data_IF_209258810563
#
_entry.id   IF_209258810563
#
_cell.length_a   1.000
_cell.length_b   1.000
_cell.length_c   1.000
_cell.angle_alpha   90.00
_cell.angle_beta   90.00
_cell.angle_gamma   90.00
#
_symmetry.space_group_name_H-M   'P 1'
#
loop_
_entity.id
_entity.type
_entity.pdbx_description
1 polymer ?
#
# COMPACT_ATOMS: atom_id res chain seq x y z
N UNK A 1 47.19 -3.66 0.31
CA UNK A 1 46.12 -4.43 0.28
C UNK A 1 44.69 -4.04 1.40
N UNK A 2 44.09 -3.90 0.49
CA UNK A 2 42.58 -2.59 0.87
C UNK A 2 41.99 -3.44 1.75
N UNK A 3 41.40 -2.93 2.54
CA UNK A 3 40.16 -3.27 3.36
C UNK A 3 38.83 -2.92 2.66
N UNK A 4 38.06 -3.86 2.33
CA UNK A 4 37.26 -3.62 1.28
C UNK A 4 35.84 -3.18 2.28
N UNK A 5 35.85 -2.51 2.89
CA UNK A 5 34.57 -2.46 3.89
C UNK A 5 33.44 -1.77 3.28
N UNK A 6 32.30 -2.52 2.76
CA UNK A 6 31.19 -2.25 2.45
C UNK A 6 30.77 -1.79 3.46
N UNK A 7 30.27 0.03 3.43
CA UNK A 7 29.70 0.81 3.90
C UNK A 7 27.88 0.40 3.86
N UNK A 8 27.71 -0.21 4.94
CA UNK A 8 25.88 -0.75 5.40
C UNK A 8 25.19 1.01 5.05
N UNK A 9 24.18 1.24 4.60
CA UNK A 9 23.69 2.19 4.21
C UNK A 9 22.91 2.55 5.85
N UNK A 10 23.29 3.85 6.18
CA UNK A 10 23.42 4.53 7.35
C UNK A 10 21.56 5.08 7.41
N UNK A 11 20.40 3.52 7.65
CA UNK A 11 19.40 4.10 7.82
C UNK A 11 18.96 5.56 8.08
N UNK A 12 18.28 6.56 7.56
CA UNK A 12 17.71 7.56 8.33
C UNK A 12 16.77 7.28 9.36
N UNK A 13 16.52 6.55 9.32
CA UNK A 13 15.24 5.61 10.33
C UNK A 13 16.01 4.31 10.79
N UNK A 14 15.34 4.31 12.48
CA UNK A 14 15.47 3.24 13.12
C UNK A 14 14.08 2.60 14.07
N UNK A 15 14.23 1.62 14.08
CA UNK A 15 13.00 0.66 15.26
C UNK A 15 13.29 1.15 16.68
N UNK A 16 12.53 1.77 17.00
CA UNK A 16 12.52 2.09 18.94
C UNK A 16 10.85 1.71 19.55
N UNK A 17 11.33 1.01 20.79
CA UNK A 17 9.91 0.92 21.69
C UNK A 17 10.14 2.57 22.34
N UNK A 18 8.39 2.89 22.09
CA UNK A 18 8.28 4.49 22.44
C UNK A 18 7.12 3.96 23.86
N UNK A 19 7.15 4.52 24.57
CA UNK A 19 6.05 3.97 25.92
C UNK A 19 4.56 4.57 25.66
N UNK A 20 3.90 3.57 25.64
CA UNK A 20 2.47 3.52 24.63
C UNK A 20 2.35 3.49 23.26
N UNK A 21 2.89 3.82 22.45
CA UNK A 21 3.00 3.39 21.18
C UNK A 21 3.39 2.21 20.77
N UNK A 22 4.78 1.58 21.64
CA UNK A 22 5.00 0.57 21.01
C UNK A 22 5.73 0.57 19.96
N UNK A 23 6.27 -0.65 19.34
CA UNK A 23 7.41 -0.92 18.25
C UNK A 23 7.03 0.37 16.81
N UNK A 24 8.11 1.14 16.91
CA UNK A 24 8.32 2.28 16.16
C UNK A 24 8.83 2.85 15.52
N UNK A 25 8.85 3.52 14.03
CA UNK A 25 9.98 4.38 13.65
C UNK A 25 9.46 5.46 13.91
N UNK A 26 11.58 5.56 14.16
CA UNK A 26 12.34 7.04 14.60
C UNK A 26 12.95 7.69 13.82
N UNK A 27 13.42 8.82 13.38
CA UNK A 27 14.42 8.99 13.35
C UNK A 27 15.49 8.62 13.62
N UNK A 28 16.73 8.88 13.05
CA UNK A 28 18.34 8.18 13.29
C UNK A 28 18.56 9.79 13.46
N UNK A 29 18.65 10.40 12.71
CA UNK A 29 19.21 11.87 12.00
C UNK A 29 18.58 12.47 12.05
N UNK A 30 18.67 14.15 11.56
CA UNK A 30 17.74 15.74 11.73
C UNK A 30 17.80 15.08 10.15
N UNK A 31 16.13 15.08 9.46
CA UNK A 31 15.50 15.20 8.21
C UNK A 31 15.21 16.41 7.95
N UNK A 32 14.98 16.69 6.70
CA UNK A 32 15.07 17.92 5.64
C UNK A 32 13.16 17.83 5.28
N UNK A 33 12.70 18.63 5.26
CA UNK A 33 11.11 18.75 4.22
C UNK A 33 11.67 18.51 3.21
N UNK A 34 10.38 17.84 2.79
CA UNK A 34 10.77 16.94 1.12
C UNK A 34 11.94 15.59 0.99
N UNK A 35 12.12 15.68 2.01
CA UNK A 35 13.23 14.81 1.86
C UNK A 35 12.38 13.01 2.11
N UNK A 36 12.62 11.74 1.24
CA UNK A 36 12.31 10.88 1.08
C UNK A 36 13.06 9.86 2.35
N UNK A 37 12.36 9.64 3.33
CA UNK A 37 12.56 8.75 4.28
C UNK A 37 12.62 7.16 4.51
N UNK A 38 12.04 6.73 3.39
CA UNK A 38 11.61 5.72 3.36
C UNK A 38 11.32 5.04 1.87
N UNK A 39 11.37 4.36 1.05
CA UNK A 39 10.92 3.28 -0.02
C UNK A 39 10.97 1.79 0.51
N UNK A 40 9.53 1.47 0.07
CA UNK A 40 9.24 0.22 0.42
C UNK A 40 8.39 -0.68 -0.46
N UNK A 41 8.43 -1.94 -1.30
CA UNK A 41 7.86 -2.40 -1.73
C UNK A 41 6.47 -3.48 -0.97
N UNK A 42 5.40 -3.36 -0.92
CA UNK A 42 4.20 -4.21 -1.04
C UNK A 42 4.80 -5.80 -0.78
N UNK A 43 4.73 -6.48 0.96
CA UNK A 43 4.74 -7.08 0.77
C UNK A 43 3.47 -8.55 0.18
N UNK A 44 2.55 -7.91 0.25
CA UNK A 44 1.36 -8.32 -0.46
C UNK A 44 0.46 -7.16 -1.08
N UNK A 45 -0.30 -7.44 -2.36
CA UNK A 45 -1.16 -6.36 -2.73
C UNK A 45 -2.41 -7.13 -3.54
N UNK A 46 -3.59 -6.74 -2.79
CA UNK A 46 -4.63 -7.71 -3.05
C UNK A 46 -6.02 -6.30 -3.23
N UNK A 47 -6.98 -6.84 -4.30
CA UNK A 47 -7.68 -5.57 -4.85
C UNK A 47 -8.69 -5.76 -3.97
N UNK A 48 -8.96 -4.16 -4.04
CA UNK A 48 -10.67 -3.66 -2.79
C UNK A 48 -11.78 -3.90 -3.57
N UNK A 49 -11.75 -4.61 -5.15
CA UNK A 49 -13.08 -4.64 -5.36
C UNK A 49 -13.37 -6.07 -4.76
N UNK A 50 -14.59 -6.94 -5.00
CA UNK A 50 -15.40 -7.65 -4.14
C UNK A 50 -15.56 -9.12 -5.53
N UNK A 51 -15.59 -10.13 -5.17
CA UNK A 51 -15.27 -11.25 -6.05
C UNK A 51 -16.24 -10.84 -7.46
N UNK A 52 -17.49 -10.88 -6.79
CA UNK A 52 -19.00 -10.99 -7.67
C UNK A 52 -19.37 -9.56 -8.64
N UNK A 53 -18.36 -8.58 -8.49
CA UNK A 53 -18.44 -6.89 -9.26
C UNK A 53 -18.90 -7.27 -10.83
N UNK A 54 -20.24 -6.54 -11.17
CA UNK A 54 -20.45 -6.99 -12.38
C UNK A 54 -19.47 -6.20 -13.74
N UNK A 55 -18.50 -5.35 -12.88
CA UNK A 55 -17.92 -4.83 -13.66
C UNK A 55 -16.36 -5.54 -13.58
N UNK A 56 -15.95 -5.92 -14.93
CA UNK A 56 -14.27 -5.90 -14.81
C UNK A 56 -13.74 -4.44 -14.75
N UNK A 57 -12.47 -5.21 -13.40
CA UNK A 57 -11.86 -4.23 -12.79
C UNK A 57 -10.97 -3.56 -14.29
N UNK A 58 -10.51 -2.47 -14.64
CA UNK A 58 -9.67 -2.02 -15.33
C UNK A 58 -8.20 -2.19 -15.37
N UNK A 59 -7.70 -2.46 -13.70
CA UNK A 59 -6.71 -2.47 -13.09
C UNK A 59 -6.17 -4.00 -13.63
N UNK A 60 -4.53 -4.00 -13.43
CA UNK A 60 -3.93 -5.20 -13.04
C UNK A 60 -3.77 -6.11 -12.12
N UNK A 61 -4.34 -7.12 -12.14
CA UNK A 61 -4.83 -8.63 -10.92
C UNK A 61 -3.29 -8.69 -10.28
N UNK A 62 -2.77 -8.32 -10.28
CA UNK A 62 -1.02 -7.90 -9.66
C UNK A 62 0.12 -6.74 -8.78
N UNK A 63 -0.32 -5.69 -9.87
CA UNK A 63 0.54 -4.13 -9.69
C UNK A 63 -0.86 -2.96 -9.64
N UNK A 64 -1.27 -3.78 -9.88
CA UNK A 64 -2.98 -2.80 -9.50
C UNK A 64 -3.20 -0.70 -10.41
N UNK A 65 -1.34 -1.02 -11.75
CA UNK A 65 -1.98 -0.35 -12.36
C UNK A 65 -3.05 -0.40 -13.40
N UNK A 66 -2.71 0.36 -14.12
CA UNK A 66 -4.22 0.50 -15.25
C UNK A 66 -3.92 -0.24 -16.42
N UNK A 67 -4.70 -1.04 -17.02
CA UNK A 67 -4.69 -2.16 -18.07
C UNK A 67 -4.70 -1.02 -19.33
N UNK A 68 -3.62 -1.13 -20.48
CA UNK A 68 -3.19 -0.96 -21.60
C UNK A 68 -3.95 -1.72 -22.46
N UNK A 69 -4.52 -1.26 -23.86
CA UNK A 69 -5.17 -2.18 -24.53
C UNK A 69 -4.16 -3.72 -24.84
N UNK A 70 -2.85 -3.96 -24.78
CA UNK A 70 -2.64 -5.04 -24.39
C UNK A 70 -2.58 -5.94 -23.59
N UNK A 71 -3.27 -5.64 -22.42
CA UNK A 71 -3.34 -6.32 -21.40
C UNK A 71 -3.67 -8.01 -21.45
N UNK A 72 -3.19 -8.79 -20.66
CA UNK A 72 -2.39 -10.44 -21.20
C UNK A 72 -3.64 -10.64 -20.03
N UNK A 73 -5.07 -11.53 -20.79
CA UNK A 73 -5.58 -11.95 -19.98
C UNK A 73 -5.49 -13.49 -19.42
N UNK A 74 -5.77 -13.99 -18.17
CA UNK A 74 -5.28 -15.66 -17.75
C UNK A 74 -5.95 -16.78 -18.53
N UNK A 75 -4.87 -17.39 -19.43
CA UNK A 75 -5.78 -18.73 -20.25
C UNK A 75 -6.59 -19.67 -19.84
N UNK A 76 -6.41 -19.75 -18.29
CA UNK A 76 -6.96 -20.92 -17.41
C UNK A 76 -7.85 -20.47 -16.92
N UNK A 77 -8.01 -19.47 -16.19
CA UNK A 77 -9.48 -19.42 -15.62
C UNK A 77 -10.06 -18.05 -15.96
N UNK A 78 -9.21 -17.18 -17.10
CA UNK A 78 -10.54 -16.29 -17.86
C UNK A 78 -10.73 -15.10 -16.58
N UNK A 79 -10.35 -15.27 -15.41
CA UNK A 79 -10.96 -13.96 -14.01
C UNK A 79 -10.09 -13.06 -14.18
N UNK A 80 -8.97 -13.18 -14.37
CA UNK A 80 -7.78 -12.18 -14.26
C UNK A 80 -7.22 -11.61 -15.52
N UNK A 81 -6.12 -10.41 -15.31
CA UNK A 81 -5.97 -9.80 -16.57
C UNK A 81 -4.25 -9.10 -16.15
N UNK A 82 -3.41 -9.05 -16.43
CA UNK A 82 -1.96 -8.33 -16.30
C UNK A 82 -1.37 -7.21 -17.26
N UNK A 83 -0.54 -6.80 -17.16
CA UNK A 83 0.31 -5.25 -18.03
C UNK A 83 1.56 -6.07 -18.40
N UNK A 84 1.57 -7.42 -17.94
CA UNK A 84 3.16 -7.49 -18.37
C UNK A 84 3.49 -9.11 -17.82
N UNK A 85 4.24 -9.73 -18.65
CA UNK A 85 4.62 -11.35 -18.08
C UNK A 85 5.61 -11.18 -17.14
N UNK A 86 5.74 -10.30 -16.22
CA UNK A 86 6.19 -10.63 -15.18
C UNK A 86 4.61 -10.17 -13.84
N UNK A 87 4.05 -9.42 -14.09
CA UNK A 87 3.29 -9.65 -13.35
C UNK A 87 1.86 -10.85 -13.20
N UNK A 88 2.35 -11.38 -14.50
CA UNK A 88 1.47 -12.57 -14.88
C UNK A 88 1.83 -13.58 -14.32
N UNK A 89 3.36 -13.89 -13.83
CA UNK A 89 4.13 -14.65 -13.40
C UNK A 89 3.57 -14.87 -11.93
N UNK A 90 3.42 -14.18 -11.22
CA UNK A 90 2.95 -14.02 -10.27
C UNK A 90 1.65 -14.59 -9.67
N UNK A 91 0.77 -14.93 -10.43
CA UNK A 91 -0.12 -15.96 -10.77
C UNK A 91 -0.17 -16.94 -10.62
N UNK A 92 -0.13 -17.91 -9.28
CA UNK A 92 0.45 -19.05 -9.21
C UNK A 92 -0.82 -20.23 -9.52
N UNK A 93 -0.25 -20.88 -9.56
CA UNK A 93 -1.24 -22.10 -10.12
C UNK A 93 -2.04 -22.34 -9.19
N UNK A 94 -1.80 -22.25 -8.19
CA UNK A 94 -2.69 -22.48 -6.99
C UNK A 94 -3.91 -21.56 -7.11
N UNK A 95 -3.97 -20.56 -6.97
CA UNK A 95 -4.30 -19.30 -6.90
C UNK A 95 -5.18 -18.77 -8.01
N UNK A 96 -4.66 -19.33 -9.20
CA UNK A 96 -5.57 -19.70 -10.43
C UNK A 96 -6.75 -20.54 -10.35
N UNK A 97 -5.99 -21.78 -9.48
CA UNK A 97 -7.46 -22.50 -9.43
C UNK A 97 -8.53 -21.95 -8.60
N UNK A 98 -7.74 -21.69 -7.15
CA UNK A 98 -8.86 -21.35 -6.26
C UNK A 98 -9.97 -20.07 -6.66
N UNK A 99 -9.62 -18.81 -7.54
CA UNK A 99 -10.34 -18.35 -8.11
C UNK A 99 -11.31 -18.81 -9.14
N UNK A 100 -10.78 -19.73 -9.67
CA UNK A 100 -11.77 -20.11 -10.69
C UNK A 100 -12.51 -21.36 -9.79
N UNK A 101 -12.59 -21.67 -8.96
CA UNK A 101 -13.33 -22.68 -8.03
C UNK A 101 -14.39 -21.79 -6.97
N UNK A 102 -13.87 -20.53 -6.63
CA UNK A 102 -14.93 -19.62 -6.09
C UNK A 102 -15.47 -18.96 -6.79
N UNK A 103 -15.63 -18.84 -7.97
CA UNK A 103 -16.53 -18.49 -9.27
C UNK A 103 -17.26 -19.47 -9.60
N UNK A 104 -16.65 -20.54 -9.23
CA UNK A 104 -17.63 -21.84 -9.90
C UNK A 104 -19.13 -22.02 -8.75
N UNK A 105 -17.97 -22.21 -7.72
CA UNK A 105 -18.72 -22.50 -6.43
C UNK A 105 -19.55 -21.20 -5.90
N UNK A 106 -19.67 -20.10 -6.73
CA UNK A 106 -20.32 -19.34 -6.50
C UNK A 106 -21.80 -19.28 -5.96
N UNK A 107 -22.02 -20.12 -4.48
CA UNK A 107 -23.58 -20.41 -4.02
C UNK A 107 -23.95 -19.39 -3.63
N UNK A 108 -24.93 -19.30 -3.45
CA UNK A 108 -25.56 -17.76 -2.89
C UNK A 108 -25.47 -17.55 -0.48
N UNK A 109 -24.49 -18.84 -0.49
CA UNK A 109 -24.02 -18.15 0.81
C UNK A 109 -22.58 -17.57 0.91
N UNK A 110 -21.91 -17.15 -0.42
CA UNK A 110 -20.82 -16.67 -0.66
C UNK A 110 -21.33 -15.37 -1.20
N UNK A 111 -22.21 -15.41 -2.63
CA UNK A 111 -23.08 -14.43 -3.31
C UNK A 111 -24.09 -13.43 -1.98
N UNK A 112 -24.23 -13.54 -1.14
CA UNK A 112 -25.18 -13.06 -0.39
C UNK A 112 -24.33 -12.32 0.87
N UNK A 113 -22.78 -12.07 0.45
CA UNK A 113 -22.32 -11.64 2.01
C UNK A 113 -21.40 -10.31 1.40
N UNK A 114 -21.37 -9.79 2.33
CA UNK A 114 -20.89 -8.07 2.41
C UNK A 114 -19.91 -8.09 1.60
N UNK A 115 -19.78 -7.30 0.58
CA UNK A 115 -18.38 -7.34 -0.20
C UNK A 115 -17.25 -6.57 0.79
N UNK A 116 -17.07 -6.28 1.65
CA UNK A 116 -15.70 -6.19 2.62
C UNK A 116 -15.45 -7.87 3.29
N UNK A 117 -16.62 -9.06 3.43
CA UNK A 117 -15.87 -9.96 3.34
C UNK A 117 -15.37 -11.00 2.30
N UNK A 118 -16.16 -10.39 1.08
CA UNK A 118 -15.45 -10.63 -0.34
C UNK A 118 -13.81 -10.27 -0.38
N UNK A 119 -13.55 -9.17 -0.28
CA UNK A 119 -12.44 -8.25 -0.05
C UNK A 119 -11.13 -8.80 0.93
N UNK A 120 -11.96 -9.07 2.16
CA UNK A 120 -11.08 -9.95 3.43
C UNK A 120 -10.79 -11.39 2.55
N UNK A 121 -12.12 -12.20 1.96
CA UNK A 121 -11.38 -13.27 0.93
C UNK A 121 -10.21 -13.03 0.51
N UNK A 122 -10.49 -12.29 -0.72
CA UNK A 122 -8.85 -11.61 -1.50
C UNK A 122 -7.48 -11.79 -1.41
N UNK A 123 -7.70 -11.00 0.20
CA UNK A 123 -6.89 -10.57 1.25
C UNK A 123 -6.13 -12.13 1.82
N UNK A 124 -7.14 -13.04 2.01
CA UNK A 124 -6.58 -14.62 2.85
C UNK A 124 -5.91 -15.24 1.54
N UNK A 125 -6.38 -15.20 0.25
CA UNK A 125 -5.82 -15.95 -0.60
C UNK A 125 -4.39 -15.29 -1.13
N UNK A 126 -4.50 -13.66 -1.19
CA UNK A 126 -3.06 -13.43 -1.41
C UNK A 126 -2.24 -13.88 -0.35
N UNK A 127 -2.93 -13.77 1.00
CA UNK A 127 -1.31 -14.22 2.39
C UNK A 127 -1.24 -15.38 2.26
N UNK A 128 -1.86 -16.57 1.76
CA UNK A 128 -1.63 -18.35 1.67
C UNK A 128 -1.37 -18.19 0.30
N UNK A 129 -1.35 -17.51 -0.40
CA UNK A 129 -0.20 -17.82 -1.64
C UNK A 129 0.94 -17.48 -1.18
N UNK A 130 1.06 -15.86 -0.53
CA UNK A 130 2.30 -15.33 0.23
C UNK A 130 3.00 -16.95 1.06
N UNK A 131 2.28 -17.46 1.82
CA UNK A 131 2.60 -18.35 2.91
C UNK A 131 3.21 -20.02 2.32
N UNK A 132 2.75 -20.35 1.24
CA UNK A 132 2.93 -21.07 0.31
C UNK A 132 4.43 -20.82 -0.91
N UNK A 133 4.53 -19.32 -1.17
CA UNK A 133 5.33 -18.96 -2.03
C UNK A 133 6.79 -18.45 -1.28
N UNK A 134 6.95 -17.76 -0.35
CA UNK A 134 8.02 -17.08 0.72
C UNK A 134 7.45 -17.47 1.96
N UNK A 135 7.88 -18.36 2.57
CA UNK A 135 7.86 -18.74 4.24
C UNK A 135 8.19 -17.72 4.97
N UNK A 136 9.57 -16.91 4.53
CA UNK A 136 9.95 -15.58 5.57
C UNK A 136 9.28 -14.56 5.87
N UNK A 137 8.71 -14.22 4.62
CA UNK A 137 7.96 -12.96 4.23
C UNK A 137 6.48 -13.40 4.91
N UNK A 138 5.86 -14.63 5.13
CA UNK A 138 4.68 -15.11 6.00
C UNK A 138 5.24 -14.68 7.18
N UNK A 139 6.37 -14.97 7.77
CA UNK A 139 6.32 -14.83 9.08
C UNK A 139 6.45 -13.28 9.25
N UNK A 140 7.58 -12.53 8.04
CA UNK A 140 7.39 -10.99 8.51
C UNK A 140 5.64 -10.24 8.62
N UNK A 141 4.94 -11.10 7.42
CA UNK A 141 2.97 -10.80 8.11
C UNK A 141 3.14 -10.78 9.22
N UNK A 142 2.94 -12.36 9.83
CA UNK A 142 3.10 -12.96 10.90
C UNK A 142 3.05 -11.76 12.60
N UNK A 143 4.64 -11.32 12.18
CA UNK A 143 4.99 -10.62 13.12
C UNK A 143 4.32 -8.82 13.20
N UNK A 144 3.73 -8.96 12.54
CA UNK A 144 3.07 -7.13 12.81
C UNK A 144 1.99 -7.21 13.48
N UNK A 145 1.44 -6.05 14.47
CA UNK A 145 0.26 -6.25 15.10
C UNK A 145 -0.97 -6.46 14.57
N UNK A 146 -1.66 -6.73 15.18
CA UNK A 146 -3.00 -7.28 15.06
C UNK A 146 -3.35 -8.35 16.12
N UNK A 147 -3.79 -8.47 16.98
CA UNK A 147 -4.86 -9.42 17.47
C UNK A 147 -6.44 -9.32 17.98
N UNK A 148 -6.84 -10.46 17.00
CA UNK A 148 -7.67 -10.45 16.82
C UNK A 148 -8.96 -10.28 18.09
N UNK A 149 -10.25 -9.31 17.26
CA UNK A 149 -11.49 -9.38 18.03
C UNK A 149 -12.36 -10.50 17.37
N UNK A 150 -12.90 -10.94 19.15
CA UNK A 150 -14.50 -11.55 19.42
C UNK A 150 -15.30 -11.54 18.18
N UNK A 151 -15.42 -10.87 17.50
CA UNK A 151 -16.30 -10.41 16.33
C UNK A 151 -15.97 -11.08 15.18
N UNK A 152 -14.25 -10.58 14.63
CA UNK A 152 -13.65 -10.98 14.06
C UNK A 152 -13.75 -12.62 13.30
N UNK A 153 -14.02 -13.51 14.77
CA UNK A 153 -13.97 -14.76 14.72
C UNK A 153 -15.29 -15.49 13.63
N UNK A 154 -16.17 -14.54 13.74
CA UNK A 154 -17.05 -15.14 13.22
C UNK A 154 -17.33 -15.32 11.59
N UNK A 155 -16.34 -13.99 10.92
CA UNK A 155 -16.00 -13.74 9.80
C UNK A 155 -15.15 -14.75 9.31
N UNK A 156 -13.93 -14.77 10.41
CA UNK A 156 -12.65 -16.05 9.80
C UNK A 156 -13.21 -17.12 10.00
N UNK A 157 -14.54 -17.52 10.74
CA UNK A 157 -14.47 -18.88 10.67
C UNK A 157 -15.84 -19.53 9.70
N UNK A 158 -16.29 -18.50 9.18
CA UNK A 158 -16.98 -18.30 7.94
C UNK A 158 -15.64 -18.69 6.41
N UNK A 159 -15.03 -17.70 6.63
CA UNK A 159 -14.54 -17.72 5.50
C UNK A 159 -12.88 -18.73 5.72
N UNK A 160 -12.82 -19.25 6.59
CA UNK A 160 -11.68 -20.70 6.67
C UNK A 160 -12.17 -21.71 6.44
N UNK A 161 -13.80 -21.71 6.94
CA UNK A 161 -14.38 -22.71 6.09
C UNK A 161 -14.71 -23.22 4.74
N UNK A 162 -14.96 -22.06 4.26
CA UNK A 162 -15.14 -21.80 2.62
C UNK A 162 -14.01 -21.69 2.27
N UNK A 163 -13.10 -21.41 1.84
CA UNK A 163 -11.64 -21.37 1.21
C UNK A 163 -11.00 -22.65 1.70
N UNK A 164 -10.91 -23.47 3.13
CA UNK A 164 -10.79 -24.64 2.90
C UNK A 164 -11.84 -25.91 2.35
N UNK A 165 -12.94 -25.40 2.29
CA UNK A 165 -13.69 -26.41 1.38
C UNK A 165 -13.49 -26.41 -0.45
N UNK A 166 -13.09 -25.56 -0.63
CA UNK A 166 -13.04 -24.65 -2.17
C UNK A 166 -11.92 -25.00 -2.52
N UNK A 167 -10.81 -24.33 -2.05
CA UNK A 167 -9.92 -24.08 -2.80
C UNK A 167 -8.87 -25.09 -2.77
N UNK A 168 -8.05 -25.71 -3.46
CA UNK A 168 -7.13 -26.67 -3.63
C UNK A 168 -6.14 -26.54 -2.50
N UNK A 169 -5.69 -27.89 -1.79
CA UNK A 169 -4.92 -28.26 -0.46
C UNK A 169 -3.64 -26.91 -0.31
N UNK A 170 -3.29 -26.69 0.22
CA UNK A 170 -1.72 -25.73 0.04
C UNK A 170 -0.63 -27.10 0.88
N UNK A 171 0.50 -26.15 0.76
CA UNK A 171 1.34 -26.63 1.27
C UNK A 171 1.79 -26.43 2.94
N UNK A 172 1.23 -25.23 3.12
CA UNK A 172 0.88 -25.14 4.73
C UNK A 172 -0.12 -25.30 5.13
N UNK A 173 -0.45 -25.75 6.37
CA UNK A 173 -1.58 -25.86 7.51
C UNK A 173 -2.01 -24.58 7.27
N UNK A 174 -3.36 -24.09 7.13
CA UNK A 174 -4.10 -23.25 7.83
C UNK A 174 -5.15 -24.07 8.95
N UNK A 175 -5.47 -22.86 9.41
CA UNK A 175 -6.59 -23.16 10.98
C UNK A 175 -7.55 -21.57 11.14
N UNK A 176 -8.47 -22.31 11.25
CA UNK A 176 -9.30 -20.71 11.86
C UNK A 176 -8.83 -19.67 12.64
N UNK A 177 -7.45 -20.29 13.77
CA UNK A 177 -6.76 -19.12 14.26
C UNK A 177 -5.90 -18.50 13.32
N UNK A 178 -5.34 -19.09 13.04
CA UNK A 178 -4.12 -18.37 11.65
C UNK A 178 -5.31 -17.56 10.74
N UNK A 179 -6.57 -17.92 10.29
CA UNK A 179 -7.54 -17.20 9.72
C UNK A 179 -7.70 -15.99 10.46
N UNK A 180 -8.11 -16.21 11.34
CA UNK A 180 -8.49 -14.40 12.46
C UNK A 180 -7.13 -13.85 12.55
N UNK A 181 -6.10 -14.76 12.89
CA UNK A 181 -5.15 -13.69 13.27
C UNK A 181 -4.54 -12.96 11.99
N UNK A 182 -4.60 -13.63 10.36
CA UNK A 182 -4.16 -12.74 9.50
C UNK A 182 -5.36 -11.56 9.26
N UNK A 183 -6.31 -11.73 9.12
CA UNK A 183 -7.88 -10.44 8.94
C UNK A 183 -7.50 -9.74 10.04
N UNK A 184 -7.12 -9.82 11.42
CA UNK A 184 -6.66 -8.79 12.33
C UNK A 184 -5.49 -8.03 12.21
N UNK A 185 -4.51 -8.44 11.52
CA UNK A 185 -3.74 -7.71 10.98
C UNK A 185 -3.51 -6.62 9.87
N UNK A 186 -4.38 -7.06 8.83
CA UNK A 186 -5.28 -6.68 7.51
C UNK A 186 -6.16 -5.40 8.44
N UNK A 187 -6.88 -5.53 9.06
CA UNK A 187 -7.42 -4.75 9.70
C UNK A 187 -6.76 -3.41 10.31
N UNK A 188 -5.35 -3.31 10.35
CA UNK A 188 -4.75 -2.49 11.26
C UNK A 188 -3.17 -2.46 11.00
N UNK A 189 -3.23 -2.98 9.11
CA UNK A 189 -1.56 -2.53 9.19
C UNK A 189 -2.21 -2.67 7.50
N UNK A 190 -3.48 -2.55 6.60
CA UNK A 190 -3.63 -2.07 5.20
C UNK A 190 -3.99 -0.92 5.00
N UNK A 191 -2.54 -0.85 3.73
CA UNK A 191 -2.88 0.65 3.10
C UNK A 191 -3.49 0.45 1.72
N UNK A 192 -4.64 2.08 2.06
CA UNK A 192 -5.45 1.73 0.65
C UNK A 192 -5.06 2.48 -0.76
N UNK A 193 -4.65 1.91 -1.65
CA UNK A 193 -3.89 2.57 -3.25
C UNK A 193 -5.21 2.89 -3.46
N UNK A 194 -5.37 4.39 -3.82
CA UNK A 194 -6.43 4.76 -4.27
C UNK A 194 -6.77 4.60 -6.07
N UNK A 195 -7.77 5.24 -6.11
CA UNK A 195 -7.23 5.36 -7.75
C UNK A 195 -7.20 6.48 -8.19
N UNK A 196 -7.18 6.86 -9.80
CA UNK A 196 -6.20 7.63 -10.18
C UNK A 196 -6.96 9.08 -9.96
N UNK A 197 -6.99 10.25 -10.37
CA UNK A 197 -7.41 11.39 -10.26
C UNK A 197 -8.47 10.88 -11.45
N UNK A 198 -9.72 12.08 -11.32
CA UNK A 198 -10.84 11.91 -12.55
C UNK A 198 -11.31 13.18 -12.18
N UNK A 199 -11.21 13.80 -13.11
CA UNK A 199 -12.59 15.36 -13.04
C UNK A 199 -13.88 15.29 -13.00
N UNK A 200 -14.42 14.37 -13.51
CA UNK A 200 -15.70 13.74 -13.54
C UNK A 200 -15.94 12.75 -12.16
N UNK A 201 -15.14 12.49 -11.20
CA UNK A 201 -15.21 11.79 -10.03
C UNK A 201 -14.99 12.23 -8.36
N UNK A 202 -15.09 13.11 -7.97
CA UNK A 202 -14.88 14.18 -7.01
C UNK A 202 -14.62 13.20 -5.45
N UNK A 203 -14.91 11.72 -5.92
CA UNK A 203 -14.32 10.91 -4.31
C UNK A 203 -13.65 9.43 -5.25
N UNK A 204 -12.64 9.52 -5.49
CA UNK A 204 -11.21 8.42 -5.77
C UNK A 204 -12.15 6.91 -4.85
N UNK A 205 -11.83 6.37 -5.16
CA UNK A 205 -12.09 4.87 -4.37
C UNK A 205 -11.21 4.36 -4.24
N UNK A 206 -10.95 3.26 -3.08
CA UNK A 206 -9.48 2.42 -2.98
C UNK A 206 -9.51 1.27 -4.19
N UNK A 207 -8.55 1.24 -5.11
CA UNK A 207 -8.79 0.22 -5.93
C UNK A 207 -7.85 -1.63 -5.70
N UNK A 208 -6.51 -1.19 -4.75
CA UNK A 208 -6.36 -2.00 -3.95
C UNK A 208 -5.75 -1.96 -2.29
N UNK A 209 -4.98 -2.76 -1.98
CA UNK A 209 -4.57 -2.65 -0.92
C UNK A 209 -3.48 -3.31 -0.57
N UNK A 210 -2.21 -2.57 0.50
CA UNK A 210 -1.37 -3.49 0.48
C UNK A 210 -0.68 -3.69 1.74
N UNK A 211 0.06 -4.27 2.45
CA UNK A 211 1.08 -4.90 3.96
C UNK A 211 2.31 -3.74 3.26
N UNK A 212 2.45 -3.06 3.90
CA UNK A 212 4.18 -2.52 3.47
C UNK A 212 4.48 -2.25 5.16
N UNK A 213 5.25 -3.61 5.25
CA UNK A 213 5.96 -4.00 6.91
C UNK A 213 7.12 -2.57 7.73
N UNK A 214 7.23 -2.51 7.09
CA UNK A 214 8.31 -1.01 7.18
C UNK A 214 7.27 -0.59 7.61
N UNK A 215 6.51 0.18 6.90
CA UNK A 215 5.72 1.58 6.94
C UNK A 215 4.59 1.35 8.22
N UNK A 216 4.23 0.18 8.24
CA UNK A 216 3.01 -0.27 9.62
C UNK A 216 3.76 -0.20 10.74
N UNK A 217 5.21 0.19 10.86
CA UNK A 217 5.95 1.01 11.99
C UNK A 217 5.56 2.82 12.73
N UNK A 218 5.43 3.07 11.43
CA UNK A 218 4.66 4.68 11.28
C UNK A 218 3.38 4.75 12.42
N UNK A 219 3.81 5.23 13.74
CA UNK A 219 2.68 5.62 14.56
C UNK A 219 1.46 6.46 14.41
N UNK A 220 0.09 6.58 14.52
CA UNK A 220 -0.94 7.36 13.80
C UNK A 220 -0.16 8.77 14.84
N UNK A 221 -0.21 10.07 14.50
CA UNK A 221 -0.27 10.90 15.33
C UNK A 221 -1.58 12.48 13.91
N UNK A 222 -2.45 13.15 14.69
CA UNK A 222 -2.93 14.33 14.27
C UNK A 222 -2.44 15.00 13.95
N UNK A 223 -0.83 15.35 13.97
CA UNK A 223 -0.11 16.18 13.30
C UNK A 223 1.11 15.55 13.03
N UNK A 224 0.71 15.19 11.72
CA UNK A 224 1.70 14.18 11.27
C UNK A 224 2.84 14.95 10.79
N UNK A 225 4.38 14.11 10.83
CA UNK A 225 5.60 15.04 10.37
C UNK A 225 6.55 14.13 9.15
N UNK A 226 5.38 13.61 8.60
CA UNK A 226 6.01 12.41 7.52
C UNK A 226 4.59 12.24 6.45
N UNK A 227 4.38 11.62 5.37
CA UNK A 227 3.31 11.65 4.80
C UNK A 227 3.53 10.37 3.74
N UNK A 228 2.43 9.50 3.37
CA UNK A 228 2.57 8.40 2.27
C UNK A 228 2.04 9.28 0.86
N UNK A 229 2.92 8.67 0.18
CA UNK A 229 2.84 8.71 -1.31
C UNK A 229 2.80 7.40 -1.96
N UNK A 230 1.95 7.07 -3.23
CA UNK A 230 1.95 5.84 -4.05
C UNK A 230 2.65 6.86 -5.84
N UNK A 231 4.10 7.01 -5.31
CA UNK A 231 5.19 6.39 -6.74
C UNK A 231 4.68 5.62 -7.52
N UNK A 232 4.08 5.95 -8.19
CA UNK A 232 3.67 4.93 -9.17
C UNK A 232 4.86 5.20 -10.31
N UNK A 233 5.90 4.10 -10.58
CA UNK A 233 7.10 4.50 -11.34
C UNK A 233 6.48 4.12 -12.45
N UNK A 234 6.66 4.98 -13.59
CA UNK A 234 6.58 4.87 -15.00
C UNK A 234 7.91 4.42 -15.49
N UNK A 235 8.10 3.81 -16.41
CA UNK A 235 9.34 3.76 -17.07
C UNK A 235 9.63 4.51 -18.12
N UNK A 236 10.32 5.92 -17.74
CA UNK A 236 10.74 6.98 -18.33
C UNK A 236 12.05 6.34 -18.77
N UNK A 237 12.68 6.40 -20.04
CA UNK A 237 13.84 5.34 -20.90
C UNK A 237 15.23 6.48 -20.48
N UNK A 238 16.32 6.16 -20.59
CA UNK A 238 17.38 6.45 -19.83
C UNK A 238 18.06 7.59 -20.74
N UNK A 239 18.06 8.43 -20.91
CA UNK A 239 19.11 9.60 -22.16
C UNK A 239 19.48 10.73 -21.68
N UNK A 240 20.31 11.10 -20.94
CA UNK A 240 21.33 12.34 -20.60
C UNK A 240 20.95 13.22 -19.78
N UNK A 241 21.68 14.23 -18.78
CA UNK A 241 22.78 14.33 -18.80
C UNK A 241 22.96 16.33 -18.97
N UNK A 242 24.08 17.28 -18.64
CA UNK A 242 24.30 17.92 -17.20
C UNK A 242 24.84 19.43 -17.57
N UNK A 243 25.36 19.86 -16.73
CA UNK A 243 25.60 20.61 -15.46
C UNK A 243 25.57 21.48 -14.36
N UNK A 244 26.05 21.65 -12.96
CA UNK A 244 26.71 22.65 -12.10
C UNK A 244 26.07 23.59 -11.92
N UNK A 245 26.14 23.88 -10.39
CA UNK A 245 26.48 25.43 -9.65
C UNK A 245 25.60 26.36 -8.89
N UNK A 246 25.89 26.47 -7.68
CA UNK A 246 26.56 27.76 -6.46
C UNK A 246 25.90 28.93 -6.39
N UNK A 247 25.36 29.43 -5.35
CA UNK A 247 25.44 30.80 -4.55
C UNK A 247 24.83 30.79 -3.54
N UNK A 248 25.40 31.51 -2.42
CA UNK A 248 25.33 31.79 -1.06
C UNK A 248 24.59 33.13 -0.43
N UNK A 249 24.42 32.87 0.84
CA UNK A 249 24.00 33.83 1.67
C UNK A 249 22.19 34.30 1.84
N UNK A 250 21.96 34.59 2.79
CA UNK A 250 22.04 35.15 4.25
C UNK A 250 21.30 34.66 5.06
N UNK A 251 21.21 35.18 6.59
CA UNK A 251 20.76 35.07 7.62
C UNK A 251 19.99 35.62 8.02
N UNK A 252 19.22 35.45 9.23
CA UNK A 252 18.31 36.60 10.18
C UNK A 252 16.51 36.25 9.86
N UNK A 253 15.66 36.04 10.75
CA UNK A 253 15.48 36.33 12.28
C UNK A 253 14.52 35.44 12.82
N UNK A 254 14.60 35.08 14.14
CA UNK A 254 13.52 34.68 15.05
C UNK A 254 12.13 35.15 15.26
N UNK A 255 11.12 34.55 15.31
CA UNK A 255 9.26 34.70 15.14
C UNK A 255 9.12 33.27 15.73
N UNK A 256 8.89 33.33 16.96
CA UNK A 256 9.11 32.40 18.00
C UNK A 256 7.09 32.01 17.17
N UNK A 257 6.52 31.81 16.20
CA UNK A 257 5.23 31.46 15.93
C UNK A 257 4.82 29.60 15.56
N UNK A 258 3.77 28.88 16.40
CA UNK A 258 3.26 28.23 16.15
C UNK A 258 3.76 27.07 15.11
N UNK A 259 4.64 25.97 15.22
CA UNK A 259 5.20 25.29 13.92
C UNK A 259 4.26 24.44 13.14
N UNK A 260 3.14 24.07 14.82
CA UNK A 260 2.09 23.23 14.17
C UNK A 260 0.55 23.82 13.16
N UNK A 261 0.74 24.91 13.59
CA UNK A 261 -0.55 25.66 12.66
C UNK A 261 -0.09 25.94 10.85
N UNK A 262 1.31 26.05 10.55
CA UNK A 262 2.01 25.83 9.57
C UNK A 262 1.29 24.64 8.84
N UNK A 263 1.41 23.59 9.65
CA UNK A 263 1.05 21.89 8.67
C UNK A 263 -0.17 21.96 7.94
N UNK A 264 -0.96 22.69 8.92
CA UNK A 264 -2.60 22.97 8.61
C UNK A 264 -2.75 23.49 7.02
N UNK A 265 -2.01 24.90 7.53
CA UNK A 265 -2.39 26.34 6.26
C UNK A 265 -1.53 25.38 5.12
N UNK A 266 -0.56 24.92 4.89
CA UNK A 266 -0.29 24.44 4.06
C UNK A 266 -0.21 23.33 3.29
N UNK A 267 -0.31 22.12 4.45
CA UNK A 267 -0.93 20.61 3.59
C UNK A 267 -2.21 20.39 4.01
N UNK A 268 -3.03 21.41 4.31
CA UNK A 268 -4.49 20.28 4.02
C UNK A 268 -4.74 20.76 3.15
N UNK A 269 -5.96 19.80 2.43
CA UNK A 269 -6.62 20.89 0.93
C UNK A 269 -7.77 21.57 1.35
N UNK A 270 -7.61 22.75 0.73
CA UNK A 270 -8.39 23.98 0.93
C UNK A 270 -9.80 23.53 0.28
N UNK A 271 -10.25 22.71 0.00
CA UNK A 271 -11.66 22.35 -0.77
C UNK A 271 -12.57 22.11 0.37
N UNK A 272 -13.27 22.59 0.59
CA UNK A 272 -14.14 22.18 1.84
C UNK A 272 -14.47 20.82 2.08
N UNK A 273 -14.74 20.48 3.35
CA UNK A 273 -15.22 18.97 3.33
C UNK A 273 -14.38 17.93 2.72
N UNK A 274 -13.34 18.30 2.67
CA UNK A 274 -12.34 17.37 1.60
C UNK A 274 -11.76 16.70 2.73
N UNK A 275 -11.13 17.63 3.95
CA UNK A 275 -10.41 16.86 5.00
C UNK A 275 -8.85 15.80 4.35
N UNK A 276 -8.78 16.02 3.47
CA UNK A 276 -7.07 15.24 2.44
C UNK A 276 -6.15 16.44 3.19
N UNK A 277 -4.99 15.72 3.08
CA UNK A 277 -3.84 16.44 3.03
C UNK A 277 -3.10 16.35 1.63
N UNK A 278 -1.87 17.48 1.29
CA UNK A 278 -1.87 17.62 0.11
C UNK A 278 -0.39 17.29 0.45
N UNK A 279 0.12 16.79 -0.88
CA UNK A 279 1.18 15.86 -0.85
C UNK A 279 2.27 16.37 -2.14
N UNK A 280 3.27 16.47 -1.98
CA UNK A 280 3.89 16.90 -3.69
C UNK A 280 4.28 15.94 -4.66
N UNK A 281 3.74 16.40 -5.39
CA UNK A 281 3.99 15.34 -7.12
C UNK A 281 5.21 14.65 -6.53
N UNK A 282 5.68 13.55 -7.49
CA UNK A 282 6.85 12.77 -7.83
C UNK A 282 7.58 13.82 -8.37
N UNK A 283 8.43 13.83 -8.03
CA UNK A 283 9.77 14.93 -8.85
C UNK A 283 10.14 14.50 -9.82
N UNK A 284 10.17 15.28 -10.87
CA UNK A 284 10.69 15.13 -12.08
C UNK A 284 12.22 15.44 -12.38
N UNK A 285 12.76 15.91 -11.91
CA UNK A 285 14.38 16.26 -11.11
C UNK A 285 14.60 16.03 -9.75
N UNK A 286 15.64 16.18 -9.67
CA UNK A 286 16.43 15.98 -8.16
C UNK A 286 15.58 17.08 -7.32
N UNK A 287 14.88 17.64 -7.33
CA UNK A 287 14.15 19.15 -6.85
C UNK A 287 13.05 18.61 -6.07
N UNK A 288 12.19 18.75 -5.50
CA UNK A 288 11.26 18.55 -4.61
C UNK A 288 10.13 19.22 -5.81
N UNK A 289 8.70 18.66 -5.97
CA UNK A 289 7.74 19.46 -7.07
C UNK A 289 7.18 20.32 -5.81
N UNK A 290 7.03 21.37 -6.55
CA UNK A 290 6.15 22.63 -5.85
C UNK A 290 4.85 22.67 -6.07
N UNK A 291 4.45 21.66 -6.78
CA UNK A 291 3.19 21.38 -7.14
C UNK A 291 2.76 20.13 -6.07
N UNK A 292 2.13 20.64 -4.85
CA UNK A 292 1.39 19.46 -3.90
C UNK A 292 -0.37 18.71 -4.79
N UNK A 293 -0.33 17.70 -4.01
CA UNK A 293 -1.40 17.25 -4.62
C UNK A 293 -2.53 16.46 -3.20
N UNK A 294 -3.50 16.65 -3.32
CA UNK A 294 -4.19 16.24 -2.71
C UNK A 294 -4.94 14.77 -2.45
N UNK A 295 -4.20 13.86 -1.10
CA UNK A 295 -4.05 12.32 -1.35
C UNK A 295 -6.17 11.79 -1.59
N UNK A 296 -6.95 12.76 -0.79
CA UNK A 296 -8.32 12.33 -1.05
C UNK A 296 -9.10 13.01 -2.18
N UNK A 297 -8.83 14.06 -2.71
CA UNK A 297 -9.96 14.53 -3.78
C UNK A 297 -8.99 15.01 -4.89
N UNK A 298 -7.60 15.06 -5.07
CA UNK A 298 -6.68 15.22 -6.36
C UNK A 298 -6.33 17.10 -6.51
N UNK A 299 -7.16 17.73 -5.56
CA UNK A 299 -6.89 19.36 -6.02
C UNK A 299 -5.46 19.29 -6.13
N UNK A 300 -4.90 20.37 -6.77
CA UNK A 300 -3.35 20.63 -7.01
C UNK A 300 -3.08 22.36 -6.34
N UNK A 301 -1.96 22.25 -5.72
CA UNK A 301 -1.67 23.68 -5.02
C UNK A 301 -0.16 24.09 -5.10
N UNK A 302 0.08 25.17 -5.74
CA UNK A 302 1.63 25.52 -5.58
C UNK A 302 2.01 25.84 -4.41
N UNK A 303 3.20 25.70 -3.94
CA UNK A 303 4.07 25.44 -2.62
C UNK A 303 4.59 26.66 -2.71
N UNK A 304 4.28 27.60 -1.80
CA UNK A 304 4.34 29.41 -2.00
C UNK A 304 5.48 29.27 -1.28
N UNK A 305 6.40 28.46 -0.47
CA UNK A 305 7.13 28.55 0.58
C UNK A 305 8.90 27.37 0.11
N UNK A 306 9.45 27.88 -0.52
CA UNK A 306 11.13 27.42 -0.72
C UNK A 306 11.68 27.71 0.83
#
# INVERSE_FOLDING_TARGET
MSDGGAKAEETVLRVAEIGGRGRSLVAAQSLRAGQVVLRESPLLLYSAFPFLSSASSPYCDHCFRLLSQSARKCQSCSLVSFCSPNCLASHTPWLCESLRRIHQSSSAAFADQPSERQVQARYLLSAYSLAAASPSDFQILLSLQGNGDPTDSAAANFLHSLLSAVCPPLPVQVSPELTAALLAKDKVNGFGLMEPFSVSNEKRSVRAYGIYPKTSFFNHDCLPNAYENEVMEEMEDEEEQEEMKDSEGEEEEEESSFPHAYFFARYMCDKENCFGTLAPLPPKTHDASRVLECNVCGSLKEDEVV
#
